data_IF_165764902693
#
_entry.id   IF_165764902693
#
_cell.length_a   1.000
_cell.length_b   1.000
_cell.length_c   1.000
_cell.angle_alpha   90.00
_cell.angle_beta   90.00
_cell.angle_gamma   90.00
#
_symmetry.space_group_name_H-M   'P 1'
#
loop_
_entity.id
_entity.type
_entity.pdbx_description
1 polymer ?
#
# COMPACT_ATOMS: atom_id res chain seq x y z
N UNK A 1 -34.24 -44.69 -44.75
CA UNK A 1 -34.49 -44.73 -43.45
C UNK A 1 -33.35 -43.91 -42.85
N UNK A 2 -33.53 -42.47 -42.44
CA UNK A 2 -32.43 -41.73 -42.10
C UNK A 2 -32.86 -41.71 -40.60
N UNK A 3 -31.22 -42.16 -39.71
CA UNK A 3 -31.65 -42.06 -38.52
C UNK A 3 -30.52 -40.48 -38.18
N UNK A 4 -31.74 -39.62 -37.64
CA UNK A 4 -30.99 -38.07 -37.46
C UNK A 4 -30.81 -38.41 -35.98
N UNK A 5 -29.49 -38.83 -35.29
CA UNK A 5 -28.69 -38.28 -34.36
C UNK A 5 -29.54 -37.12 -33.89
N UNK A 6 -30.18 -36.65 -33.04
CA UNK A 6 -30.21 -35.41 -32.35
C UNK A 6 -29.41 -35.94 -31.61
N UNK A 7 -28.24 -35.07 -31.22
CA UNK A 7 -27.38 -34.98 -30.33
C UNK A 7 -28.08 -34.11 -29.23
N UNK A 8 -28.72 -34.09 -28.22
CA UNK A 8 -29.58 -33.71 -27.32
C UNK A 8 -27.94 -32.95 -26.58
N UNK A 9 -28.55 -31.43 -26.43
CA UNK A 9 -27.12 -30.73 -25.95
C UNK A 9 -27.61 -30.85 -24.69
N UNK A 10 -26.89 -31.78 -24.00
CA UNK A 10 -26.97 -31.71 -22.25
C UNK A 10 -26.57 -30.21 -22.14
N UNK A 11 -27.19 -29.35 -21.01
CA UNK A 11 -26.76 -28.02 -20.68
C UNK A 11 -26.83 -28.15 -19.40
N UNK A 12 -25.55 -28.63 -18.84
CA UNK A 12 -24.46 -28.41 -17.80
C UNK A 12 -23.80 -26.83 -17.45
N UNK A 13 -23.93 -26.39 -18.88
CA UNK A 13 -23.77 -24.92 -18.30
C UNK A 13 -24.32 -24.21 -17.69
N UNK A 14 -25.42 -23.62 -17.04
CA UNK A 14 -26.29 -22.96 -16.66
C UNK A 14 -26.48 -23.38 -15.03
N UNK A 15 -26.62 -24.26 -14.54
CA UNK A 15 -26.17 -24.35 -13.39
C UNK A 15 -24.90 -24.55 -12.78
N UNK A 16 -23.59 -24.44 -13.59
CA UNK A 16 -22.16 -24.19 -13.56
C UNK A 16 -21.80 -22.98 -13.18
N UNK A 17 -22.69 -22.60 -14.49
CA UNK A 17 -22.11 -20.82 -14.52
C UNK A 17 -22.59 -20.00 -13.03
N UNK A 18 -24.45 -20.54 -12.47
CA UNK A 18 -24.38 -19.84 -11.50
C UNK A 18 -23.73 -20.48 -10.17
N UNK A 19 -23.46 -21.54 -10.32
CA UNK A 19 -22.24 -22.01 -8.94
C UNK A 19 -21.23 -21.21 -9.01
N UNK A 20 -20.54 -21.11 -10.24
CA UNK A 20 -19.76 -19.91 -11.13
C UNK A 20 -19.69 -18.67 -9.82
N UNK A 21 -20.96 -18.27 -10.65
CA UNK A 21 -21.34 -16.78 -10.28
C UNK A 21 -21.32 -16.44 -8.33
N UNK A 22 -21.84 -17.29 -7.88
CA UNK A 22 -21.53 -17.69 -6.38
C UNK A 22 -20.05 -17.77 -5.74
N UNK A 23 -19.65 -18.55 -6.12
CA UNK A 23 -18.36 -18.39 -5.56
C UNK A 23 -17.36 -16.94 -5.88
N UNK A 24 -17.45 -16.37 -7.46
CA UNK A 24 -16.97 -15.05 -7.45
C UNK A 24 -17.38 -14.38 -7.04
N UNK A 25 -18.75 -14.19 -6.26
CA UNK A 25 -19.02 -13.07 -5.20
C UNK A 25 -18.64 -13.19 -4.31
N UNK A 26 -18.19 -14.34 -3.54
CA UNK A 26 -17.55 -14.82 -2.35
C UNK A 26 -16.52 -13.98 -1.85
N UNK A 27 -15.42 -14.10 -3.59
CA UNK A 27 -14.32 -13.70 -3.49
C UNK A 27 -13.68 -12.23 -2.27
N UNK A 28 -13.40 -12.29 -1.24
CA UNK A 28 -12.67 -10.69 -1.16
C UNK A 28 -12.12 -10.34 -1.53
N UNK A 29 -12.44 -8.42 -2.02
CA UNK A 29 -11.40 -7.83 -3.05
C UNK A 29 -10.23 -8.24 -3.07
N UNK A 30 -9.51 -8.60 -3.93
CA UNK A 30 -7.90 -8.36 -3.75
C UNK A 30 -7.30 -6.83 -3.51
N UNK A 31 -7.07 -6.98 -2.68
CA UNK A 31 -6.42 -5.83 -1.42
C UNK A 31 -4.63 -5.73 -2.34
N UNK A 32 -5.00 -4.88 -3.30
CA UNK A 32 -3.56 -4.89 -4.01
C UNK A 32 -2.29 -3.97 -3.22
N UNK A 33 -1.17 -4.53 -2.68
CA UNK A 33 -0.40 -3.38 -1.99
C UNK A 33 0.64 -3.11 -2.84
N UNK A 34 0.77 -1.78 -2.36
CA UNK A 34 1.80 -0.24 -3.00
C UNK A 34 2.96 -0.54 -2.59
N UNK A 35 4.09 -1.01 -3.58
CA UNK A 35 4.93 -0.92 -2.56
C UNK A 35 6.09 0.20 -2.44
N UNK A 36 6.69 0.63 -1.32
CA UNK A 36 7.40 2.02 -1.38
C UNK A 36 8.86 1.29 -1.46
N UNK A 37 9.60 2.45 -2.59
CA UNK A 37 11.65 1.82 -2.32
C UNK A 37 11.74 3.28 -1.72
N UNK A 38 13.14 2.92 -1.43
CA UNK A 38 14.24 3.89 -1.10
C UNK A 38 15.05 4.47 -2.56
N UNK A 39 14.51 5.68 -3.29
CA UNK A 39 15.32 5.98 -4.49
C UNK A 39 16.75 6.48 -4.03
N UNK A 40 16.79 7.54 -3.12
CA UNK A 40 18.00 8.29 -3.23
C UNK A 40 17.78 8.82 -0.99
N UNK A 41 18.76 8.83 -0.62
CA UNK A 41 18.62 9.35 0.76
C UNK A 41 20.45 10.19 0.91
N UNK A 42 20.57 11.62 1.37
CA UNK A 42 21.46 12.13 2.00
C UNK A 42 21.34 12.74 3.55
N UNK A 43 22.01 11.91 4.07
CA UNK A 43 21.81 12.70 5.12
C UNK A 43 23.00 13.98 5.95
N UNK A 44 22.69 15.33 6.50
CA UNK A 44 23.54 16.48 6.58
C UNK A 44 24.13 16.41 7.95
N UNK A 45 23.31 15.89 8.88
CA UNK A 45 23.48 15.91 10.34
C UNK A 45 23.58 14.92 10.88
N UNK A 46 24.35 13.58 12.17
CA UNK A 46 24.19 13.19 12.74
C UNK A 46 24.30 13.96 14.57
N UNK A 47 23.06 12.92 15.28
CA UNK A 47 23.35 13.68 16.63
C UNK A 47 24.46 13.07 17.40
N UNK A 48 25.26 11.67 17.00
CA UNK A 48 26.09 11.70 17.68
C UNK A 48 27.44 11.99 17.34
N UNK A 49 28.26 12.78 18.35
CA UNK A 49 29.35 13.83 18.18
C UNK A 49 30.67 12.90 18.25
N UNK A 50 30.25 11.99 17.98
CA UNK A 50 31.66 11.08 18.52
C UNK A 50 32.19 9.99 17.00
N UNK A 51 32.71 10.17 16.40
CA UNK A 51 33.59 8.89 15.53
C UNK A 51 33.24 7.72 14.95
N UNK A 52 31.86 7.65 15.22
CA UNK A 52 31.34 6.08 14.89
C UNK A 52 30.12 6.04 13.67
N UNK A 53 30.18 4.91 12.73
CA UNK A 53 29.57 5.42 11.83
C UNK A 53 27.88 5.33 12.39
N UNK A 54 27.27 6.39 11.92
CA UNK A 54 26.00 6.54 12.19
C UNK A 54 25.48 5.37 11.62
N UNK A 55 24.14 4.70 12.30
CA UNK A 55 23.21 3.52 11.85
C UNK A 55 22.08 4.22 11.85
N UNK A 56 21.80 4.35 10.39
CA UNK A 56 20.62 4.75 10.08
C UNK A 56 19.60 3.71 10.02
N UNK A 57 18.11 4.07 10.28
CA UNK A 57 17.35 3.07 9.96
C UNK A 57 15.26 3.73 9.87
N UNK A 58 15.11 3.06 8.61
CA UNK A 58 14.15 3.33 8.33
C UNK A 58 12.63 2.56 9.18
N UNK A 59 11.76 3.25 9.59
CA UNK A 59 10.69 2.54 10.65
C UNK A 59 9.34 3.58 10.16
N UNK A 60 8.48 2.68 10.24
CA UNK A 60 7.04 3.23 10.44
C UNK A 60 5.85 2.67 11.32
N UNK A 61 4.90 3.36 11.58
CA UNK A 61 4.17 2.72 12.97
C UNK A 61 3.68 1.44 12.55
N UNK A 62 3.47 0.24 13.96
CA UNK A 62 3.47 -0.89 13.56
C UNK A 62 3.71 -1.85 11.94
N UNK A 63 5.30 -1.53 12.07
CA UNK A 63 5.85 -1.97 11.22
C UNK A 63 7.29 -2.44 12.01
N UNK A 64 7.97 -3.44 11.38
CA UNK A 64 9.59 -3.56 11.73
C UNK A 64 10.53 -2.78 11.00
N UNK A 65 12.05 -2.12 11.76
CA UNK A 65 12.26 -1.54 11.38
C UNK A 65 13.68 -2.11 10.21
N UNK A 66 13.67 -1.66 9.48
CA UNK A 66 14.63 -1.55 8.12
C UNK A 66 16.07 -0.19 8.22
N UNK A 67 16.86 -1.56 8.39
CA UNK A 67 18.56 -0.74 8.97
C UNK A 67 18.43 -0.58 7.41
N UNK A 68 19.12 0.38 7.20
CA UNK A 68 19.77 1.32 5.94
C UNK A 68 21.72 1.57 5.99
N UNK A 69 21.86 0.04 6.37
CA UNK A 69 23.50 0.04 6.48
C UNK A 69 24.28 0.26 5.65
N UNK A 70 23.93 0.50 4.06
CA UNK A 70 24.70 1.25 3.22
C UNK A 70 25.03 2.93 3.44
N UNK A 71 24.73 3.71 4.36
CA UNK A 71 24.41 4.66 4.70
C UNK A 71 25.39 5.07 5.96
N UNK A 72 26.31 5.23 5.39
CA UNK A 72 27.22 5.54 6.53
C UNK A 72 28.34 6.86 6.65
N UNK A 73 28.11 7.79 5.53
CA UNK A 73 28.77 9.10 5.51
C UNK A 73 28.04 10.40 5.54
N UNK A 74 27.89 11.21 6.35
CA UNK A 74 27.34 12.50 6.60
C UNK A 74 27.31 13.76 5.05
N UNK A 75 27.08 13.86 4.11
CA UNK A 75 26.87 14.82 2.96
C UNK A 75 27.26 13.89 1.62
N UNK A 76 26.69 12.71 1.78
CA UNK A 76 27.18 11.53 0.70
C UNK A 76 26.09 11.20 0.25
N UNK A 77 25.56 11.52 -1.14
CA UNK A 77 24.55 11.14 -1.85
C UNK A 77 24.57 9.44 -1.85
N UNK A 78 23.39 8.73 -1.21
CA UNK A 78 23.46 7.03 -1.33
C UNK A 78 22.11 6.91 -2.56
N UNK A 79 22.17 5.83 -3.53
CA UNK A 79 21.40 5.92 -4.27
C UNK A 79 21.00 4.16 -4.71
N UNK A 80 20.10 3.45 -5.42
CA UNK A 80 20.01 2.29 -6.08
C UNK A 80 19.57 1.28 -5.14
N UNK A 81 18.62 1.73 -3.95
CA UNK A 81 17.87 0.97 -3.02
C UNK A 81 16.80 -0.14 -3.64
N UNK A 82 16.71 -1.42 -3.88
CA UNK A 82 15.71 -2.01 -4.58
C UNK A 82 14.98 -3.04 -3.36
N UNK A 83 14.75 -2.62 -2.43
CA UNK A 83 14.47 -3.33 -1.26
C UNK A 83 13.23 -2.62 -0.58
N UNK A 84 12.09 -3.02 -0.15
CA UNK A 84 10.60 -2.12 0.30
C UNK A 84 10.97 -1.73 1.65
N UNK A 85 10.42 -0.38 1.68
CA UNK A 85 10.90 0.05 2.88
C UNK A 85 9.14 -0.12 3.61
N UNK A 86 7.94 0.35 3.07
CA UNK A 86 7.12 0.01 3.29
C UNK A 86 5.96 -0.38 2.08
N UNK A 87 4.65 -0.88 2.56
CA UNK A 87 3.58 -0.86 1.59
C UNK A 87 2.61 -0.44 1.86
N UNK A 88 1.67 -0.08 0.91
CA UNK A 88 0.32 0.29 1.25
C UNK A 88 -0.70 -0.49 0.72
N UNK A 89 -2.04 -0.73 1.86
CA UNK A 89 -2.73 -2.05 1.32
C UNK A 89 -3.97 -1.02 1.22
N UNK A 90 -4.44 0.07 1.62
CA UNK A 90 -5.27 1.25 0.96
C UNK A 90 -4.81 2.80 1.09
N UNK A 91 -5.75 3.53 1.13
CA UNK A 91 -5.10 5.05 1.24
C UNK A 91 -4.99 5.91 1.94
N UNK A 92 -4.44 4.92 3.15
CA UNK A 92 -4.65 6.12 4.52
C UNK A 92 -3.07 5.94 4.85
N UNK A 93 -2.59 6.79 5.45
CA UNK A 93 -0.88 7.39 5.26
C UNK A 93 -0.58 6.67 6.88
N UNK A 94 0.70 6.64 6.47
CA UNK A 94 1.73 6.00 8.13
C UNK A 94 2.40 6.85 8.52
N UNK A 95 2.40 7.10 9.83
CA UNK A 95 4.00 7.63 10.30
C UNK A 95 4.78 7.09 10.27
N UNK A 96 5.61 7.46 9.68
CA UNK A 96 7.06 7.44 9.23
C UNK A 96 8.24 8.00 9.50
N UNK A 97 9.75 7.42 10.10
CA UNK A 97 10.75 8.20 10.41
C UNK A 97 12.12 7.65 10.00
N UNK A 98 13.19 8.64 9.72
CA UNK A 98 14.22 8.15 9.85
C UNK A 98 15.21 8.04 11.49
N UNK A 99 15.35 7.25 12.31
CA UNK A 99 16.32 7.47 13.33
C UNK A 99 17.94 6.93 13.12
N UNK A 100 18.29 7.22 14.49
CA UNK A 100 19.52 6.59 14.52
C UNK A 100 19.85 5.81 15.84
N UNK A 101 20.34 4.76 15.57
CA UNK A 101 20.59 3.65 16.59
C UNK A 101 22.01 4.09 16.86
N UNK A 102 21.67 4.56 18.45
CA UNK A 102 22.92 4.66 19.03
C UNK A 102 22.78 3.48 20.21
N UNK A 103 24.19 3.57 20.32
CA UNK A 103 25.43 2.32 21.42
C UNK A 103 24.80 2.86 22.68
N UNK A 104 24.70 4.56 22.79
CA UNK A 104 24.83 4.73 24.59
C UNK A 104 23.61 5.36 24.90
N UNK A 105 23.02 6.04 24.03
CA UNK A 105 21.58 6.56 24.28
C UNK A 105 20.29 6.06 23.91
N UNK A 106 19.16 6.90 24.10
CA UNK A 106 17.42 6.67 23.60
C UNK A 106 17.70 7.37 22.14
N UNK A 107 17.67 5.97 20.99
CA UNK A 107 17.34 6.44 20.00
C UNK A 107 16.91 7.92 19.41
N UNK A 108 17.65 8.50 18.89
CA UNK A 108 17.74 10.11 18.60
C UNK A 108 16.61 10.10 16.89
N UNK A 109 15.40 10.56 17.12
CA UNK A 109 14.72 10.55 15.67
C UNK A 109 15.37 11.97 14.75
N UNK A 110 15.96 11.69 13.58
CA UNK A 110 16.30 12.42 12.44
C UNK A 110 14.92 12.72 12.05
N UNK A 111 13.69 12.53 11.41
CA UNK A 111 12.45 12.75 11.19
C UNK A 111 11.22 11.95 11.18
N UNK A 112 10.26 12.68 12.12
CA UNK A 112 9.20 11.54 11.75
C UNK A 112 8.02 12.40 11.02
N UNK A 113 7.25 12.05 9.70
CA UNK A 113 6.36 12.80 9.75
C UNK A 113 5.11 11.54 8.79
N UNK A 114 4.36 12.30 8.45
CA UNK A 114 3.09 11.32 7.56
C UNK A 114 3.36 11.19 6.26
N UNK A 115 3.69 9.60 6.03
CA UNK A 115 3.60 9.55 4.38
C UNK A 115 2.50 8.89 4.02
N UNK A 116 2.07 9.06 2.71
CA UNK A 116 0.85 9.48 2.41
C UNK A 116 0.74 8.70 0.67
N UNK A 117 -0.14 7.73 0.32
CA UNK A 117 -0.13 7.33 -1.10
C UNK A 117 0.16 8.71 -1.46
N UNK A 118 -0.68 9.39 -1.31
CA UNK A 118 -1.15 10.73 -2.06
C UNK A 118 -0.07 11.32 -2.47
N UNK A 119 0.86 11.39 -1.57
CA UNK A 119 2.27 12.23 -1.93
C UNK A 119 3.14 11.76 -3.59
N UNK A 120 2.64 10.84 -4.02
CA UNK A 120 3.43 9.86 -4.75
C UNK A 120 2.55 10.50 -6.48
N UNK A 121 2.72 11.55 -6.78
CA UNK A 121 2.15 12.84 -7.77
C UNK A 121 3.00 12.51 -9.04
N UNK A 122 3.98 12.33 -8.84
CA UNK A 122 4.65 12.52 -10.20
C UNK A 122 5.42 11.79 -10.97
N UNK A 123 5.36 11.64 -12.36
CA UNK A 123 5.72 10.49 -13.41
C UNK A 123 6.79 9.54 -12.54
N UNK A 124 6.33 7.86 -12.87
CA UNK A 124 6.93 7.03 -11.92
C UNK A 124 6.69 7.06 -10.03
N UNK A 125 6.16 7.87 -9.95
CA UNK A 125 5.52 7.69 -8.61
C UNK A 125 6.44 7.86 -7.45
N UNK A 126 6.95 9.22 -7.97
CA UNK A 126 8.08 9.71 -6.78
C UNK A 126 7.79 10.08 -5.87
N UNK A 127 8.05 10.71 -4.76
CA UNK A 127 8.11 11.49 -3.57
C UNK A 127 9.41 11.79 -3.13
N UNK A 128 9.82 13.13 -3.06
CA UNK A 128 10.81 13.91 -1.99
C UNK A 128 10.27 14.57 -0.97
N UNK A 129 11.22 13.84 0.14
CA UNK A 129 10.90 14.26 1.84
C UNK A 129 12.56 15.06 1.86
N UNK A 130 12.48 15.87 2.64
CA UNK A 130 13.53 17.13 3.07
C UNK A 130 12.98 17.24 4.57
N UNK A 131 14.08 17.17 5.68
CA UNK A 131 14.07 18.02 6.82
C UNK A 131 15.05 18.74 6.38
N UNK A 132 15.00 20.37 7.09
CA UNK A 132 16.04 21.47 6.98
C UNK A 132 17.31 20.80 7.54
N UNK A 133 18.56 20.77 6.83
CA UNK A 133 19.66 20.56 7.41
C UNK A 133 20.31 18.82 8.15
N UNK A 134 19.14 18.29 8.18
CA UNK A 134 19.63 16.87 8.98
C UNK A 134 19.22 15.47 7.86
N UNK A 135 17.78 15.52 6.85
CA UNK A 135 17.90 14.63 5.99
C UNK A 135 17.15 15.08 4.71
N UNK A 136 17.72 14.08 3.57
CA UNK A 136 16.93 14.43 2.33
C UNK A 136 16.82 13.15 2.15
N UNK A 137 15.77 12.94 0.81
CA UNK A 137 15.19 11.57 0.51
C UNK A 137 14.43 11.35 -0.02
N UNK A 138 13.94 10.66 -1.20
CA UNK A 138 13.39 10.51 -2.16
C UNK A 138 13.11 8.95 -2.56
N UNK A 139 11.82 8.60 -2.08
CA UNK A 139 11.14 7.14 -2.65
C UNK A 139 10.26 7.53 -3.86
N UNK A 140 10.24 6.17 -4.65
CA UNK A 140 9.36 5.48 -5.58
C UNK A 140 7.96 4.16 -5.16
N UNK A 141 7.39 4.45 -5.46
CA UNK A 141 5.99 3.82 -5.68
C UNK A 141 5.08 4.20 -6.79
N UNK A 142 5.40 3.16 -8.08
CA UNK A 142 4.55 2.90 -9.08
C UNK A 142 3.45 2.87 -8.91
N UNK A 143 3.01 2.07 -7.92
CA UNK A 143 1.31 1.50 -7.65
C UNK A 143 0.50 2.60 -6.95
N UNK A 144 0.93 3.99 -6.32
CA UNK A 144 0.84 4.56 -5.54
C UNK A 144 -0.25 5.51 -6.48
N UNK A 145 0.38 5.72 -7.94
CA UNK A 145 -0.51 7.12 -8.36
C UNK A 145 -2.07 6.22 -8.98
N UNK A 146 -1.89 4.92 -8.70
CA UNK A 146 -2.99 4.13 -8.92
C UNK A 146 -3.92 4.28 -7.81
N UNK A 147 -3.85 3.97 -6.59
CA UNK A 147 -4.64 3.96 -5.12
C UNK A 147 -5.39 5.34 -5.35
N UNK A 148 -5.06 6.62 -5.80
CA UNK A 148 -5.72 7.89 -5.37
C UNK A 148 -6.51 8.08 -6.47
N UNK A 149 -6.72 6.93 -7.24
CA UNK A 149 -7.24 7.14 -8.78
C UNK A 149 -9.21 6.45 -8.31
N UNK A 150 -9.26 5.82 -7.16
CA UNK A 150 -10.57 4.75 -7.16
C UNK A 150 -11.82 5.67 -6.80
N UNK A 151 -11.83 6.88 -6.16
CA UNK A 151 -12.89 7.66 -5.84
C UNK A 151 -13.03 8.82 -7.28
N UNK A 152 -12.51 9.12 -8.11
CA UNK A 152 -12.81 10.15 -9.02
C UNK A 152 -14.33 10.41 -9.87
N UNK A 153 -14.99 11.38 -9.47
CA UNK A 153 -16.43 11.34 -9.89
C UNK A 153 -15.49 12.39 -10.82
N UNK A 154 -16.07 12.85 -12.30
CA UNK A 154 -15.87 14.02 -13.02
C UNK A 154 -15.80 15.67 -12.43
N UNK A 155 -14.53 16.09 -13.40
CA UNK A 155 -14.31 17.72 -12.63
C UNK A 155 -15.84 18.49 -12.91
N UNK A 156 -16.27 18.92 -12.00
CA UNK A 156 -17.01 20.37 -12.76
C UNK A 156 -16.07 21.44 -12.58
N UNK A 157 -16.00 21.62 -14.15
CA UNK A 157 -15.46 23.21 -14.36
C UNK A 157 -16.25 24.06 -14.08
N UNK A 158 -15.65 24.98 -12.87
CA UNK A 158 -16.77 26.59 -12.90
C UNK A 158 -15.17 26.96 -12.29
N UNK A 159 -14.78 28.10 -13.30
CA UNK A 159 -14.76 29.74 -13.05
C UNK A 159 -14.29 30.36 -11.97
N UNK A 160 -13.48 31.24 -11.86
CA UNK A 160 -13.07 32.13 -11.01
C UNK A 160 -14.17 33.61 -10.56
N UNK A 161 -13.63 33.65 -9.21
CA UNK A 161 -13.96 35.26 -9.21
C UNK A 161 -13.65 35.74 -7.75
N UNK A 162 -12.46 36.15 -7.36
CA UNK A 162 -11.79 36.59 -6.12
C UNK A 162 -12.92 37.37 -5.33
N UNK A 163 -13.00 36.98 -3.71
CA UNK A 163 -13.49 38.62 -3.14
C UNK A 163 -13.05 37.74 -1.61
N UNK A 164 -12.89 38.86 -0.91
CA UNK A 164 -12.46 38.90 0.44
C UNK A 164 -13.40 39.46 0.99
N UNK A 165 -13.89 38.12 2.44
CA UNK A 165 -14.03 38.49 3.60
C UNK A 165 -14.70 36.91 4.60
N UNK A 166 -13.59 37.16 6.03
CA UNK A 166 -14.42 36.40 6.67
C UNK A 166 -15.90 35.52 6.77
N UNK A 167 -15.81 34.25 7.55
CA UNK A 167 -16.50 33.50 8.16
C UNK A 167 -16.73 32.19 8.50
N UNK A 168 -16.96 31.37 9.42
CA UNK A 168 -17.37 30.20 10.25
C UNK A 168 -16.04 28.98 9.34
N UNK A 169 -15.20 28.38 10.13
CA UNK A 169 -15.26 26.88 10.20
C UNK A 169 -16.16 25.75 10.62
N UNK A 170 -16.33 24.89 9.68
CA UNK A 170 -16.88 23.78 10.05
C UNK A 170 -16.27 22.88 10.76
N UNK A 171 -16.64 21.65 11.61
CA UNK A 171 -16.14 20.83 12.33
C UNK A 171 -15.87 19.47 11.56
N UNK A 172 -14.90 19.64 10.71
CA UNK A 172 -14.56 17.91 10.14
C UNK A 172 -15.33 16.63 11.14
N UNK A 173 -15.68 15.95 10.35
CA UNK A 173 -16.58 14.78 10.74
C UNK A 173 -15.56 13.93 10.56
N UNK A 174 -14.97 13.39 11.80
CA UNK A 174 -14.49 11.86 12.21
C UNK A 174 -16.00 10.44 11.83
N UNK A 175 -15.47 9.99 10.88
CA UNK A 175 -15.86 8.67 11.19
C UNK A 175 -15.20 7.53 11.42
N UNK A 176 -15.26 7.23 12.87
CA UNK A 176 -14.88 6.04 13.30
C UNK A 176 -15.70 4.64 12.68
N UNK A 177 -15.00 4.14 11.85
CA UNK A 177 -15.03 2.37 11.87
C UNK A 177 -14.09 1.50 12.00
N UNK A 178 -14.56 0.91 13.16
CA UNK A 178 -13.48 0.02 13.81
C UNK A 178 -14.20 -1.64 13.24
N UNK A 179 -13.50 -1.81 11.90
CA UNK A 179 -13.73 -3.46 12.08
C UNK A 179 -12.68 -4.22 12.45
N UNK A 180 -13.06 -5.21 13.19
CA UNK A 180 -11.92 -6.28 13.56
C UNK A 180 -12.46 -7.11 13.42
N UNK A 181 -11.60 -8.08 12.29
CA UNK A 181 -12.34 -8.89 11.45
C UNK A 181 -11.43 -9.73 12.37
N UNK A 182 -11.81 -10.98 12.86
CA UNK A 182 -11.46 -12.41 13.33
C UNK A 182 -11.20 -13.30 11.66
N UNK A 183 -9.57 -13.61 11.35
CA UNK A 183 -9.73 -14.18 10.56
C UNK A 183 -9.93 -15.98 10.53
N UNK A 184 -10.82 -15.93 9.29
CA UNK A 184 -11.43 -17.39 8.77
C UNK A 184 -10.47 -18.41 8.34
N UNK A 185 -9.96 -19.53 8.68
CA UNK A 185 -8.96 -20.20 8.13
C UNK A 185 -9.49 -20.45 6.99
N UNK A 186 -8.42 -20.65 5.72
CA UNK A 186 -8.82 -21.34 4.62
C UNK A 186 -8.66 -22.22 4.11
N UNK A 187 -8.33 -23.09 4.74
CA UNK A 187 -7.24 -24.63 4.74
C UNK A 187 -8.31 -25.32 4.18
N UNK A 188 -9.48 -25.38 5.01
CA UNK A 188 -10.97 -26.49 4.22
C UNK A 188 -12.02 -26.03 2.86
N UNK A 189 -11.56 -24.35 2.75
CA UNK A 189 -12.17 -24.29 1.18
C UNK A 189 -12.05 -25.13 0.07
N UNK A 190 -11.01 -25.30 -0.18
CA UNK A 190 -10.10 -26.09 -1.50
C UNK A 190 -10.61 -27.61 -1.32
N UNK A 191 -10.42 -28.07 -0.49
CA UNK A 191 -11.08 -29.50 -0.40
C UNK A 191 -12.36 -29.86 -0.80
N UNK A 192 -13.19 -29.12 -0.02
CA UNK A 192 -14.59 -28.69 -0.40
C UNK A 192 -14.68 -28.60 -1.46
N UNK A 193 -14.52 -27.70 -2.35
CA UNK A 193 -14.58 -27.32 -3.62
C UNK A 193 -14.20 -28.82 -4.68
N UNK A 194 -13.03 -29.38 -4.53
CA UNK A 194 -12.38 -30.36 -5.01
C UNK A 194 -13.64 -31.55 -5.00
N UNK A 195 -14.54 -31.89 -3.74
CA UNK A 195 -15.08 -32.84 -3.60
C UNK A 195 -16.32 -32.98 -4.03
N UNK A 196 -16.97 -31.45 -4.24
CA UNK A 196 -17.85 -31.23 -5.04
C UNK A 196 -17.88 -31.46 -6.60
N UNK A 197 -16.56 -30.57 -6.89
CA UNK A 197 -16.72 -31.27 -8.48
C UNK A 197 -16.39 -32.51 -8.75
N UNK A 198 -15.84 -33.49 -7.92
CA UNK A 198 -15.35 -35.08 -8.30
C UNK A 198 -17.21 -35.45 -7.98
N UNK A 199 -17.79 -35.37 -7.42
CA UNK A 199 -19.07 -35.62 -7.44
C UNK A 199 -20.27 -35.23 -8.31
N UNK A 200 -19.84 -34.09 -8.90
CA UNK A 200 -20.61 -33.75 -10.10
C UNK A 200 -20.18 -34.35 -11.49
N UNK A 201 -18.99 -35.33 -11.59
CA UNK A 201 -18.23 -35.89 -12.60
C UNK A 201 -18.87 -37.11 -12.58
N UNK A 202 -18.83 -38.06 -11.69
CA UNK A 202 -19.08 -39.12 -11.39
C UNK A 202 -20.84 -39.54 -11.47
N UNK A 203 -21.75 -38.99 -11.08
CA UNK A 203 -22.84 -38.93 -10.50
C UNK A 203 -23.86 -38.36 -12.03
N UNK A 204 -23.12 -38.58 -13.26
CA UNK A 204 -24.14 -38.21 -14.45
C UNK A 204 -24.42 -39.25 -15.40
#
# INVERSE_FOLDING_TARGET
MAIRCRLRRSEPSIMLLLYCSILLSSIPEMISAANVTLDSIQIFQTHETTSHDPTVYFKCEDEDKKSLSDVKEINTLYNNFTQPLTQFLDEKCKQCGFYEEDTLNIDETFDEWELCPSNFKNAGGKCTHSKENEVSATFSCPDCVTLVGSDAAPPVNSFSRNDSSHFFAAPSANSFSRNEKRGLNWILALPVAILVLAFSILGG
#
